data_IF_851998926473
#
_entry.id   IF_851998926473
#
_cell.length_a   1.000
_cell.length_b   1.000
_cell.length_c   1.000
_cell.angle_alpha   90.00
_cell.angle_beta   90.00
_cell.angle_gamma   90.00
#
_symmetry.space_group_name_H-M   'P 1'
#
loop_
_entity.id
_entity.type
_entity.pdbx_description
1 polymer ?
#
# COMPACT_ATOMS: atom_id res chain seq x y z
N UNK A 1 -8.77 13.73 -17.02
CA UNK A 1 -8.96 15.06 -16.93
C UNK A 1 -7.82 15.82 -16.15
N UNK A 2 -7.54 17.03 -16.87
CA UNK A 2 -6.45 17.95 -15.91
C UNK A 2 -7.46 18.58 -15.26
N UNK A 3 -6.16 18.66 -13.65
CA UNK A 3 -7.12 19.80 -12.83
C UNK A 3 -6.52 21.36 -13.84
N UNK A 4 -8.07 21.72 -14.04
CA UNK A 4 -7.78 23.31 -14.20
C UNK A 4 -7.13 23.96 -13.46
N UNK A 5 -6.35 24.54 -13.33
CA UNK A 5 -5.28 25.66 -12.32
C UNK A 5 -6.21 26.84 -12.50
N UNK A 6 -6.68 27.69 -11.37
CA UNK A 6 -7.51 28.97 -11.39
C UNK A 6 -5.91 29.83 -11.69
N UNK A 7 -5.81 30.79 -12.86
CA UNK A 7 -4.56 31.04 -13.04
C UNK A 7 -4.53 32.79 -11.78
N UNK A 8 -3.76 32.57 -11.06
CA UNK A 8 -2.93 33.44 -10.19
C UNK A 8 -3.13 33.46 -8.65
N UNK A 9 -2.95 32.06 -8.06
CA UNK A 9 -2.88 31.54 -6.70
C UNK A 9 -1.27 30.72 -6.57
N UNK A 10 0.02 31.30 -6.22
CA UNK A 10 0.68 30.06 -5.97
C UNK A 10 0.31 28.72 -5.20
N UNK A 11 0.89 27.79 -5.83
CA UNK A 11 0.21 26.16 -5.59
C UNK A 11 0.74 25.71 -4.08
N UNK A 12 0.15 25.98 -3.18
CA UNK A 12 0.14 25.51 -2.09
C UNK A 12 0.70 24.20 -1.72
N UNK A 13 1.16 22.99 -2.70
CA UNK A 13 2.68 22.09 -2.45
C UNK A 13 3.58 22.63 -3.17
N UNK A 14 4.10 23.49 -4.05
CA UNK A 14 5.38 24.31 -4.61
C UNK A 14 6.49 23.51 -3.72
N UNK A 15 6.54 23.77 -2.47
CA UNK A 15 7.40 23.31 -1.61
C UNK A 15 7.82 21.25 -1.68
N UNK A 16 5.96 20.74 -1.68
CA UNK A 16 6.44 19.19 -1.70
C UNK A 16 6.87 18.88 -3.28
N UNK A 17 7.06 19.48 -4.52
CA UNK A 17 7.42 19.29 -5.45
C UNK A 17 8.88 19.90 -5.54
N UNK A 18 9.02 20.98 -5.21
CA UNK A 18 10.59 21.20 -5.04
C UNK A 18 11.79 19.77 -4.25
N UNK A 19 10.82 19.48 -2.65
CA UNK A 19 11.69 18.73 -1.80
C UNK A 19 11.41 17.54 -3.00
N UNK A 20 10.48 16.98 -3.62
CA UNK A 20 10.59 15.45 -4.20
C UNK A 20 11.65 15.86 -5.46
N UNK A 21 12.12 16.91 -6.09
CA UNK A 21 12.68 16.98 -7.49
C UNK A 21 14.14 17.43 -6.88
N UNK A 22 14.17 17.74 -5.83
CA UNK A 22 16.07 18.10 -4.73
C UNK A 22 16.13 16.22 -4.24
N UNK A 23 15.37 15.66 -3.56
CA UNK A 23 15.62 14.46 -3.41
C UNK A 23 16.16 13.31 -4.24
N UNK A 24 15.49 13.44 -5.55
CA UNK A 24 15.41 12.86 -6.85
C UNK A 24 16.72 13.31 -7.41
N UNK A 25 17.36 14.73 -7.47
CA UNK A 25 18.34 15.07 -8.07
C UNK A 25 19.51 14.38 -6.97
N UNK A 26 19.58 13.96 -5.63
CA UNK A 26 20.03 13.67 -5.18
C UNK A 26 20.60 12.20 -4.93
N UNK A 27 19.69 11.65 -5.79
CA UNK A 27 19.81 9.93 -6.11
C UNK A 27 19.11 9.53 -5.01
N UNK A 28 18.13 10.38 -3.96
CA UNK A 28 18.02 9.03 -3.01
C UNK A 28 16.36 8.41 -3.30
N UNK A 29 15.46 8.11 -4.69
CA UNK A 29 15.00 7.16 -5.14
C UNK A 29 15.29 7.69 -6.70
N UNK A 30 14.60 6.35 -7.69
CA UNK A 30 15.11 6.51 -9.02
C UNK A 30 14.05 7.13 -9.50
N UNK A 31 12.47 6.68 -9.21
CA UNK A 31 11.39 7.72 -9.78
C UNK A 31 10.49 7.28 -8.46
N UNK A 32 9.31 8.48 -8.71
CA UNK A 32 8.04 8.58 -7.30
C UNK A 32 6.81 8.68 -8.46
N UNK A 33 5.91 8.28 -7.76
CA UNK A 33 4.58 8.95 -8.29
C UNK A 33 3.76 9.45 -6.54
N UNK A 34 3.38 10.89 -6.70
CA UNK A 34 2.83 11.17 -5.13
C UNK A 34 1.46 12.05 -6.03
N UNK A 35 0.35 11.31 -4.91
CA UNK A 35 -0.97 11.97 -5.45
C UNK A 35 -1.18 12.35 -3.59
N UNK A 36 -1.93 13.46 -3.98
CA UNK A 36 -2.72 14.05 -2.42
C UNK A 36 -3.95 14.68 -3.01
N UNK A 37 -5.24 14.09 -1.79
CA UNK A 37 -6.26 14.31 -1.99
C UNK A 37 -6.83 15.40 -0.82
N UNK A 38 -7.56 16.32 -0.91
CA UNK A 38 -8.62 16.97 0.07
C UNK A 38 -9.92 17.16 -0.01
N UNK A 39 -10.92 16.70 0.88
CA UNK A 39 -12.26 16.29 0.55
C UNK A 39 -12.89 15.83 -0.70
N UNK A 40 -11.88 14.62 -1.27
CA UNK A 40 -12.29 13.62 -2.57
C UNK A 40 -11.59 14.64 -3.99
N UNK A 41 -10.80 15.56 -3.60
CA UNK A 41 -10.50 16.12 -4.97
C UNK A 41 -9.21 16.09 -4.97
N UNK A 42 -8.64 15.59 -5.78
CA UNK A 42 -7.04 15.92 -6.03
C UNK A 42 -6.56 16.89 -6.08
N UNK A 43 -5.73 17.33 -5.30
CA UNK A 43 -4.92 18.90 -5.11
C UNK A 43 -2.91 18.96 -5.52
N UNK A 44 -2.86 17.67 -5.33
CA UNK A 44 -1.64 17.48 -5.71
C UNK A 44 -1.33 16.01 -6.28
N UNK A 45 -0.84 15.97 -7.70
CA UNK A 45 -0.36 15.25 -8.40
C UNK A 45 1.00 15.72 -9.31
N UNK A 46 2.20 14.16 -9.51
CA UNK A 46 3.46 14.17 -9.45
C UNK A 46 4.17 13.37 -9.69
N UNK A 47 4.26 12.79 -10.82
CA UNK A 47 5.76 11.86 -11.53
C UNK A 47 7.03 12.30 -11.66
N UNK A 48 7.46 11.41 -11.07
CA UNK A 48 9.14 11.68 -11.40
C UNK A 48 10.29 10.74 -11.47
N UNK A 49 11.20 10.56 -12.61
CA UNK A 49 12.17 10.18 -12.49
C UNK A 49 11.81 9.04 -13.56
N UNK A 50 12.44 7.71 -13.07
CA UNK A 50 12.26 6.15 -13.86
C UNK A 50 12.19 5.23 -13.08
N UNK A 51 11.71 3.98 -13.62
CA UNK A 51 11.85 2.63 -12.99
C UNK A 51 12.12 1.77 -13.82
N UNK A 52 13.03 0.66 -13.44
CA UNK A 52 13.28 -0.59 -14.23
C UNK A 52 11.71 -1.55 -14.12
N UNK A 53 11.63 -1.79 -15.89
CA UNK A 53 11.27 -2.71 -15.74
C UNK A 53 11.30 -3.80 -16.73
N UNK A 54 10.64 -4.64 -17.49
CA UNK A 54 11.37 -6.03 -18.31
C UNK A 54 11.55 -5.67 -19.65
N UNK A 55 11.13 -4.12 -19.99
CA UNK A 55 11.19 -3.89 -21.31
C UNK A 55 12.71 -2.87 -21.52
N UNK A 56 12.61 -1.85 -20.45
CA UNK A 56 13.95 -0.97 -20.16
C UNK A 56 14.34 -1.13 -18.68
N UNK A 57 15.33 -0.62 -18.67
CA UNK A 57 16.03 -0.23 -17.43
C UNK A 57 15.38 1.04 -16.95
N UNK A 58 14.93 1.65 -17.42
CA UNK A 58 14.45 3.53 -18.04
C UNK A 58 13.71 3.71 -18.39
N UNK A 59 12.53 3.51 -17.60
CA UNK A 59 11.08 3.84 -18.38
C UNK A 59 10.69 5.10 -17.48
N UNK A 60 10.02 5.98 -17.70
CA UNK A 60 9.52 6.75 -17.20
C UNK A 60 8.40 6.69 -16.42
N UNK A 61 8.09 6.97 -15.44
CA UNK A 61 7.02 7.38 -14.32
C UNK A 61 6.02 8.11 -14.45
N UNK A 62 4.84 7.52 -14.72
CA UNK A 62 3.85 8.13 -15.45
C UNK A 62 2.49 7.88 -14.49
N UNK A 63 1.51 8.15 -14.73
CA UNK A 63 -0.32 7.86 -14.03
C UNK A 63 -0.75 6.56 -14.35
N UNK A 64 -0.05 6.02 -15.58
CA UNK A 64 -0.31 4.55 -15.95
C UNK A 64 0.47 3.43 -15.27
N UNK A 65 1.27 3.65 -14.66
CA UNK A 65 2.36 2.52 -14.21
C UNK A 65 1.49 2.02 -12.84
N UNK A 66 1.51 0.67 -13.46
CA UNK A 66 1.09 -0.21 -12.10
C UNK A 66 2.09 -0.48 -10.95
N UNK A 67 1.97 0.01 -9.60
CA UNK A 67 3.17 -0.28 -8.89
C UNK A 67 2.58 -1.66 -7.96
N UNK A 68 3.82 -2.79 -8.13
CA UNK A 68 3.58 -3.48 -6.82
C UNK A 68 3.26 -2.84 -5.14
N UNK A 69 2.25 -3.01 -4.66
CA UNK A 69 1.59 -2.35 -3.43
C UNK A 69 2.25 -3.25 -2.38
N UNK A 70 3.22 -4.30 -2.04
CA UNK A 70 3.82 -4.74 -0.97
C UNK A 70 2.53 -5.04 0.18
N UNK A 71 3.01 -4.33 1.32
CA UNK A 71 2.15 -4.51 2.68
C UNK A 71 0.87 -3.37 2.87
N UNK A 72 0.73 -2.59 1.72
CA UNK A 72 -0.10 -1.58 1.45
C UNK A 72 -1.20 -2.07 0.97
N UNK A 73 -0.80 -3.97 0.65
CA UNK A 73 -2.17 -4.50 0.44
C UNK A 73 -2.89 -4.83 1.71
N UNK A 74 -2.15 -4.87 2.92
CA UNK A 74 -3.08 -5.57 4.13
C UNK A 74 -4.39 -4.37 4.77
N UNK A 75 -3.79 -2.92 4.20
CA UNK A 75 -5.13 -1.93 3.96
C UNK A 75 -6.07 -2.45 3.07
N UNK A 76 -6.36 -3.15 2.59
CA UNK A 76 -7.34 -3.47 1.38
C UNK A 76 -7.53 -3.94 2.18
N UNK A 77 -6.78 -5.27 2.76
CA UNK A 77 -7.44 -6.88 3.48
C UNK A 77 -8.10 -6.46 4.64
N UNK A 78 -7.48 -5.44 5.52
CA UNK A 78 -8.35 -5.11 6.40
C UNK A 78 -9.93 -3.86 6.26
N UNK A 79 -9.53 -3.04 5.45
CA UNK A 79 -11.11 -2.35 4.12
C UNK A 79 -11.87 -3.43 4.62
N UNK A 80 -12.26 -4.66 3.73
CA UNK A 80 -12.97 -5.37 3.39
C UNK A 80 -13.59 -6.14 5.01
N UNK A 81 -12.80 -6.30 5.55
CA UNK A 81 -13.14 -7.00 7.34
C UNK A 81 -13.92 -5.83 7.63
N UNK A 82 -13.28 -4.62 7.99
CA UNK A 82 -14.57 -3.66 8.61
C UNK A 82 -15.28 -3.15 7.77
N UNK A 83 -15.66 -3.61 6.56
CA UNK A 83 -17.05 -3.74 5.87
C UNK A 83 -17.61 -4.63 6.26
N UNK A 84 -17.37 -5.69 6.50
CA UNK A 84 -18.05 -6.98 6.93
C UNK A 84 -19.14 -6.79 8.01
N UNK A 85 -17.79 -6.22 9.02
CA UNK A 85 -18.12 -6.16 10.58
C UNK A 85 -19.27 -4.99 10.05
N UNK A 86 -19.01 -3.84 9.36
CA UNK A 86 -20.28 -3.06 9.72
C UNK A 86 -21.59 -2.89 9.09
N UNK A 87 -21.65 -4.27 8.11
CA UNK A 87 -22.56 -5.08 7.67
C UNK A 87 -23.11 -6.27 8.42
N UNK A 88 -22.08 -6.65 10.08
CA UNK A 88 -23.10 -7.52 10.81
C UNK A 88 -22.63 -8.87 10.23
N UNK A 89 -21.31 -9.47 9.81
CA UNK A 89 -21.56 -10.44 9.02
C UNK A 89 -20.63 -10.81 10.04
N UNK A 90 -19.51 -10.39 10.41
CA UNK A 90 -18.52 -10.82 11.70
C UNK A 90 -18.43 -9.86 12.68
N UNK A 91 -17.53 -10.14 13.72
CA UNK A 91 -17.42 -9.23 14.53
C UNK A 91 -16.19 -9.42 14.85
N UNK A 92 -15.55 -7.85 15.23
CA UNK A 92 -14.36 -7.75 15.68
C UNK A 92 -13.33 -9.10 16.87
N UNK A 93 -14.40 -9.26 17.68
CA UNK A 93 -14.34 -10.49 18.19
C UNK A 93 -14.52 -11.76 18.14
N UNK A 94 -14.63 -11.98 16.75
CA UNK A 94 -14.77 -13.53 16.12
C UNK A 94 -13.92 -14.13 16.39
N UNK A 95 -13.80 -15.45 16.79
CA UNK A 95 -12.85 -16.44 16.59
C UNK A 95 -12.16 -16.55 15.23
N UNK A 96 -10.92 -16.74 14.72
CA UNK A 96 -10.56 -16.72 13.57
C UNK A 96 -10.55 -18.79 13.09
N UNK A 97 -10.92 -19.59 14.51
CA UNK A 97 -11.42 -21.13 13.77
C UNK A 97 -12.86 -21.34 13.34
N UNK A 98 -13.52 -19.96 13.55
CA UNK A 98 -15.11 -20.08 13.26
C UNK A 98 -14.69 -20.56 11.06
N UNK A 99 -13.92 -19.66 10.82
CA UNK A 99 -13.29 -20.02 9.77
C UNK A 99 -12.50 -21.03 8.80
N UNK A 100 -11.50 -21.50 10.15
CA UNK A 100 -10.73 -22.02 9.90
C UNK A 100 -11.03 -22.83 10.79
N UNK A 101 -11.38 -24.39 10.84
CA UNK A 101 -11.62 -24.77 12.29
C UNK A 101 -10.49 -25.62 12.84
N UNK A 102 -9.54 -26.04 11.77
CA UNK A 102 -8.05 -26.37 12.02
C UNK A 102 -7.27 -25.59 13.03
N UNK A 103 -7.28 -24.49 12.79
CA UNK A 103 -6.82 -23.16 13.55
C UNK A 103 -7.07 -23.37 15.01
N UNK A 104 -6.46 -24.42 15.76
CA UNK A 104 -6.56 -25.00 16.97
C UNK A 104 -5.08 -25.11 17.89
N UNK A 105 -4.89 -25.37 18.85
CA UNK A 105 -4.33 -25.50 19.74
C UNK A 105 -2.92 -24.50 19.81
N UNK A 106 -1.84 -24.70 20.88
CA UNK A 106 -0.69 -23.83 21.23
C UNK A 106 -1.60 -22.18 21.27
N UNK A 107 -2.40 -22.11 22.57
CA UNK A 107 -3.37 -20.51 22.32
C UNK A 107 -3.94 -20.23 21.10
N UNK A 108 -3.87 -20.75 19.89
CA UNK A 108 -4.59 -20.20 18.60
C UNK A 108 -6.43 -20.11 18.59
N UNK A 109 -6.83 -21.15 19.40
CA UNK A 109 -8.65 -21.02 19.85
C UNK A 109 -9.28 -19.73 20.64
N UNK A 110 -8.29 -18.52 20.88
CA UNK A 110 -8.38 -17.67 21.42
C UNK A 110 -8.19 -16.30 20.77
N UNK A 111 -7.65 -16.56 19.85
CA UNK A 111 -7.04 -16.00 18.35
C UNK A 111 -8.42 -15.15 17.69
N UNK A 112 -8.65 -14.07 17.66
CA UNK A 112 -9.54 -12.90 17.31
C UNK A 112 -9.04 -12.29 15.70
N UNK A 113 -10.39 -11.85 15.03
CA UNK A 113 -10.34 -10.97 13.74
C UNK A 113 -9.55 -9.69 14.24
N UNK A 114 -9.73 -9.22 15.69
CA UNK A 114 -8.95 -8.02 16.32
C UNK A 114 -7.19 -8.49 16.32
N UNK A 115 -6.83 -9.56 16.55
CA UNK A 115 -5.68 -10.17 17.45
C UNK A 115 -4.81 -10.07 15.90
N UNK A 116 -5.28 -10.97 14.49
CA UNK A 116 -4.58 -10.41 13.73
C UNK A 116 -4.65 -8.98 12.81
N UNK A 117 -5.78 -8.15 13.03
CA UNK A 117 -5.45 -6.63 12.39
C UNK A 117 -4.62 -6.01 13.02
N UNK A 118 -4.55 -6.36 14.05
CA UNK A 118 -3.69 -5.52 15.39
C UNK A 118 -2.29 -5.82 15.33
N UNK A 119 -1.49 -7.17 15.05
CA UNK A 119 -0.69 -7.82 14.45
C UNK A 119 -0.27 -8.06 16.18
N UNK A 120 -1.27 -8.67 17.04
CA UNK A 120 -1.40 -9.07 18.49
C UNK A 120 -1.80 -10.35 18.96
N UNK A 121 -1.54 -11.38 17.56
CA UNK A 121 -2.07 -12.71 17.95
C UNK A 121 -0.93 -13.67 18.50
N UNK A 122 0.16 -12.94 18.68
CA UNK A 122 1.22 -13.73 18.93
C UNK A 122 1.74 -14.85 18.16
N UNK A 123 1.39 -14.48 17.21
CA UNK A 123 1.87 -15.55 15.78
C UNK A 123 3.48 -15.13 15.32
N UNK A 124 3.99 -16.35 15.25
CA UNK A 124 5.68 -16.13 14.62
C UNK A 124 5.81 -15.90 13.29
N UNK A 125 7.19 -14.99 13.49
CA UNK A 125 7.23 -15.06 11.65
C UNK A 125 7.77 -15.99 10.95
N UNK A 126 6.95 -16.00 9.71
CA UNK A 126 6.93 -17.14 9.18
C UNK A 126 8.42 -16.50 8.05
N UNK A 127 9.34 -17.05 8.09
CA UNK A 127 10.71 -16.98 7.47
C UNK A 127 9.97 -16.69 5.72
N UNK A 128 10.44 -15.74 4.98
CA UNK A 128 10.21 -15.56 3.94
C UNK A 128 11.63 -15.87 3.01
N UNK A 129 11.49 -17.41 2.37
CA UNK A 129 12.59 -17.63 1.26
C UNK A 129 12.85 -16.15 0.40
N UNK A 130 13.59 -15.42 0.12
CA UNK A 130 14.18 -14.76 -0.84
C UNK A 130 14.49 -15.56 -1.91
N UNK A 131 14.06 -15.35 -2.90
CA UNK A 131 13.68 -15.80 -4.34
C UNK A 131 14.53 -14.58 -5.40
N UNK A 132 15.77 -14.79 -5.61
CA UNK A 132 16.64 -13.92 -6.36
C UNK A 132 16.38 -14.27 -7.94
N UNK A 133 16.09 -15.52 -8.46
CA UNK A 133 16.21 -15.75 -9.75
C UNK A 133 14.20 -16.01 -10.33
N UNK A 134 14.52 -15.63 -11.26
CA UNK A 134 13.16 -15.70 -12.17
C UNK A 134 12.49 -16.89 -11.94
N UNK A 135 13.37 -18.28 -12.39
CA UNK A 135 12.47 -19.42 -11.82
C UNK A 135 12.50 -19.82 -10.48
N UNK A 136 12.99 -18.90 -9.73
CA UNK A 136 12.62 -19.33 -8.50
C UNK A 136 11.02 -18.32 -7.86
N UNK A 137 10.87 -17.66 -8.88
CA UNK A 137 9.19 -17.00 -8.68
C UNK A 137 8.13 -17.38 -9.34
N UNK A 138 8.64 -18.25 -10.63
CA UNK A 138 7.47 -19.24 -11.19
C UNK A 138 6.93 -20.36 -10.26
#
# INVERSE_FOLDING_TARGET
>A
MAVARGAGAADPYDDVRTFLNEQHAAAVFPGAALIGSIGGKIRLETYLGVYHSLKSPSERVTREVIHPLYSFSKLVSATVVGIAVQEGKVEWSTPVRKFIPEFTGGGKDEITLRHLLTHSAGMPSVPLKQVHTREGWQ
#
